data_IF_499042195664
#
_entry.id   IF_499042195664
#
_cell.length_a   1.000
_cell.length_b   1.000
_cell.length_c   1.000
_cell.angle_alpha   90.00
_cell.angle_beta   90.00
_cell.angle_gamma   90.00
#
_symmetry.space_group_name_H-M   'P 1'
#
loop_
_entity.id
_entity.type
_entity.pdbx_description
1 polymer ?
#
# COMPACT_ATOMS: atom_id res chain seq x y z
N UNK A 1 -6.41 6.24 -3.81
CA UNK A 1 -6.42 5.39 -1.83
C UNK A 1 -7.86 5.67 -2.48
N UNK A 2 -8.42 4.58 -1.11
CA UNK A 2 -10.09 3.96 -0.97
C UNK A 2 -9.89 4.54 0.54
N UNK A 3 -11.67 4.50 1.10
CA UNK A 3 -11.69 4.67 2.48
C UNK A 3 -11.86 3.72 3.28
N UNK A 4 -11.63 2.44 3.01
CA UNK A 4 -11.65 0.89 4.09
C UNK A 4 -10.31 0.18 3.79
N UNK A 5 -10.35 -0.17 4.90
CA UNK A 5 -8.63 -1.62 4.61
C UNK A 5 -9.54 -2.59 3.69
N UNK A 6 -10.19 -3.12 3.65
CA UNK A 6 -11.14 -4.21 2.84
C UNK A 6 -11.08 -3.61 1.57
N UNK A 7 -11.18 -2.49 0.88
CA UNK A 7 -11.10 -2.06 -0.34
C UNK A 7 -9.78 -2.04 -0.88
N UNK A 8 -9.46 -1.19 -0.11
CA UNK A 8 -7.63 -1.47 -0.23
C UNK A 8 -6.87 -2.56 -0.68
N UNK A 9 -7.39 -3.95 0.24
CA UNK A 9 -6.79 -4.88 -0.50
C UNK A 9 -7.99 -5.81 -1.56
N UNK A 10 -8.79 -5.51 -1.56
CA UNK A 10 -9.21 -6.19 -3.16
C UNK A 10 -8.77 -5.15 -4.12
N UNK A 11 -8.45 -3.79 -4.39
CA UNK A 11 -8.25 -3.28 -5.14
C UNK A 11 -6.64 -3.42 -5.56
N UNK A 12 -6.01 -3.51 -4.46
CA UNK A 12 -4.34 -4.02 -4.93
C UNK A 12 -4.24 -5.32 -5.26
N UNK A 13 -5.34 -5.96 -4.97
CA UNK A 13 -5.03 -7.86 -5.72
C UNK A 13 -5.54 -7.45 -7.19
N UNK A 14 -6.74 -6.67 -7.66
CA UNK A 14 -6.81 -6.72 -8.57
C UNK A 14 -5.63 -5.99 -9.82
N UNK A 15 -5.27 -4.89 -8.95
CA UNK A 15 -4.01 -3.98 -9.17
C UNK A 15 -3.08 -5.31 -9.94
N UNK A 16 -2.50 -6.31 -9.28
CA UNK A 16 -1.57 -7.30 -9.43
C UNK A 16 -1.50 -8.12 -10.49
N UNK A 17 -2.95 -8.31 -10.90
CA UNK A 17 -3.26 -9.29 -12.07
C UNK A 17 -2.68 -8.64 -13.38
N UNK A 18 -2.53 -7.17 -13.33
CA UNK A 18 -2.87 -6.30 -14.04
C UNK A 18 -0.94 -5.95 -14.12
N UNK A 19 -0.52 -5.53 -13.04
CA UNK A 19 1.12 -5.08 -13.01
C UNK A 19 2.05 -6.12 -13.14
N UNK A 20 1.72 -7.78 -12.89
CA UNK A 20 2.54 -8.60 -13.07
C UNK A 20 2.86 -8.98 -14.36
N UNK A 21 2.42 -8.22 -15.72
CA UNK A 21 3.22 -8.91 -16.76
C UNK A 21 3.83 -7.40 -17.26
N UNK A 22 4.47 -6.28 -16.41
CA UNK A 22 4.99 -5.62 -16.74
C UNK A 22 6.12 -5.62 -15.70
N UNK A 23 6.17 -5.95 -14.89
CA UNK A 23 6.93 -6.16 -13.47
C UNK A 23 6.71 -5.16 -12.28
N UNK A 24 5.77 -4.69 -12.64
CA UNK A 24 5.07 -3.14 -11.73
C UNK A 24 4.69 -4.18 -9.89
N UNK A 25 5.34 -3.49 -9.17
CA UNK A 25 5.24 -3.78 -7.84
C UNK A 25 3.45 -2.58 -7.11
N UNK A 26 2.64 -3.56 -7.01
CA UNK A 26 1.58 -3.22 -5.89
C UNK A 26 1.81 -3.35 -4.76
N UNK A 27 1.68 -2.66 -3.84
CA UNK A 27 1.60 -2.58 -2.20
C UNK A 27 0.63 -1.61 -1.74
N UNK A 28 -0.07 -2.63 -0.54
CA UNK A 28 -0.89 -1.97 0.17
C UNK A 28 -0.66 -1.28 1.47
N UNK A 29 -0.99 -0.11 1.80
CA UNK A 29 -1.07 0.27 2.92
C UNK A 29 -2.18 0.95 3.31
N UNK A 30 -2.50 0.74 4.60
CA UNK A 30 -3.77 0.58 5.63
C UNK A 30 -3.90 0.61 7.22
N UNK A 31 -5.23 1.04 7.38
CA UNK A 31 -5.02 1.11 9.66
C UNK A 31 -5.09 -0.73 9.60
N UNK A 32 -4.56 -0.65 11.13
CA UNK A 32 -5.12 -1.82 11.76
C UNK A 32 -4.05 -2.70 11.72
N UNK A 33 -2.56 -2.71 10.90
CA UNK A 33 -1.53 -3.44 11.43
C UNK A 33 -0.40 -2.82 11.77
N UNK A 34 0.58 -3.28 11.92
CA UNK A 34 2.00 -2.63 12.21
C UNK A 34 2.31 -1.84 11.08
N UNK A 35 2.84 -0.54 11.69
CA UNK A 35 2.86 0.40 10.73
C UNK A 35 5.05 0.26 9.87
N UNK A 36 5.62 -0.84 10.52
CA UNK A 36 7.06 -1.55 10.71
C UNK A 36 7.10 -2.04 9.15
N UNK A 37 6.14 -3.29 9.43
CA UNK A 37 5.67 -4.30 8.12
C UNK A 37 5.52 -3.40 6.66
N UNK A 38 4.48 -2.37 7.04
CA UNK A 38 4.06 -1.67 5.43
C UNK A 38 5.42 -0.94 5.45
N UNK A 39 5.97 -0.67 6.01
CA UNK A 39 7.14 0.45 5.68
C UNK A 39 8.67 -0.59 4.78
N UNK A 40 8.52 -1.69 6.04
CA UNK A 40 9.69 -2.45 5.27
C UNK A 40 8.70 -2.90 3.57
N UNK A 41 7.73 -3.49 3.72
CA UNK A 41 7.55 -3.50 2.42
C UNK A 41 7.82 -2.17 1.21
N UNK A 42 7.22 -1.10 2.04
CA UNK A 42 7.93 -0.20 0.88
C UNK A 42 8.98 -0.19 0.56
N UNK A 43 9.49 -0.16 1.39
CA UNK A 43 11.36 -0.21 1.66
C UNK A 43 11.95 -1.03 0.15
N UNK A 44 11.27 -2.30 0.46
CA UNK A 44 11.67 -2.77 -1.06
C UNK A 44 11.82 -2.43 -2.39
N UNK A 45 10.09 -1.53 -1.87
CA UNK A 45 9.69 -0.45 -3.46
C UNK A 45 8.37 -1.01 -3.71
N UNK A 46 8.16 0.43 -4.60
CA UNK A 46 6.48 0.35 -5.07
C UNK A 46 5.98 1.17 -5.94
N UNK A 47 5.71 0.29 -7.47
CA UNK A 47 5.35 1.30 -8.46
C UNK A 47 4.27 2.09 -8.07
N UNK A 48 3.17 1.49 -7.63
CA UNK A 48 1.83 1.49 -7.32
C UNK A 48 1.64 1.21 -5.80
N UNK A 49 1.13 2.60 -4.85
CA UNK A 49 0.26 2.20 -3.85
C UNK A 49 -0.86 2.47 -3.38
N UNK A 50 -1.79 1.54 -3.03
CA UNK A 50 -3.27 1.25 -3.10
C UNK A 50 -2.96 1.44 -1.05
N UNK A 51 -3.56 3.30 -0.91
CA UNK A 51 -4.02 2.98 0.99
C UNK A 51 -5.22 3.95 0.81
N UNK A 52 -5.37 3.98 2.50
CA UNK A 52 -6.18 4.70 3.08
C UNK A 52 -5.78 5.82 3.43
N UNK A 53 -6.48 7.12 3.62
CA UNK A 53 -5.85 8.15 3.92
C UNK A 53 -4.77 8.27 5.38
N UNK A 54 -5.54 7.96 6.66
CA UNK A 54 -5.16 7.64 7.76
C UNK A 54 -3.80 6.94 7.94
N UNK A 55 -3.85 6.24 6.97
CA UNK A 55 -2.26 5.16 6.90
C UNK A 55 -1.34 5.67 6.26
N UNK A 56 -2.25 6.54 5.24
CA UNK A 56 -0.53 7.27 4.19
C UNK A 56 -0.17 8.24 4.86
N UNK A 57 -1.08 9.36 5.67
CA UNK A 57 -0.56 10.17 6.22
C UNK A 57 0.95 9.72 7.34
N UNK A 58 0.14 8.49 8.79
CA UNK A 58 1.01 8.15 9.08
C UNK A 58 2.63 7.73 8.46
N UNK A 59 2.30 7.22 7.15
CA UNK A 59 3.92 6.84 6.31
C UNK A 59 4.50 8.27 6.12
N UNK A 60 4.17 9.37 5.39
CA UNK A 60 4.48 9.99 5.16
C UNK A 60 5.08 11.05 6.45
N UNK A 61 4.92 10.87 7.52
CA UNK A 61 4.99 11.83 8.93
C UNK A 61 6.12 10.88 9.65
N UNK A 62 5.99 9.10 9.38
CA UNK A 62 7.37 8.56 9.71
C UNK A 62 8.98 8.92 9.41
N UNK A 63 9.33 9.89 8.21
CA UNK A 63 10.00 10.03 8.11
C UNK A 63 10.48 11.62 8.86
N UNK A 64 10.37 11.76 10.08
CA UNK A 64 10.60 12.97 10.93
C UNK A 64 11.93 12.40 11.65
#
# INVERSE_FOLDING_TARGET
>A
MTPTRELALQTTKECKKFAKLFDIRCVAVYGGTGISEQIAELKRGAEIIVCTPGRMIDMLAANG
#
